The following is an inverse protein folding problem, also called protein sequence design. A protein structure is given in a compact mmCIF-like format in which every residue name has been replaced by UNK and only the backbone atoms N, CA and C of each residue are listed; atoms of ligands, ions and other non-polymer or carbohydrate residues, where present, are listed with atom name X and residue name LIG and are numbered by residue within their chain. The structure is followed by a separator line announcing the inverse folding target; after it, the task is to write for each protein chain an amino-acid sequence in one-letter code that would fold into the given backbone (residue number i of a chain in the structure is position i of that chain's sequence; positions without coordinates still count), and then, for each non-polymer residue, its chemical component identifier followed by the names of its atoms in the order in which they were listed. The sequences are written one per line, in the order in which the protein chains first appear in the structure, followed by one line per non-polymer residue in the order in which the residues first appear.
data_IF_658495305474
#
_entry.id   IF_658495305474
#
_cell.length_a   1.000
_cell.length_b   1.000
_cell.length_c   1.000
_cell.angle_alpha   90.00
_cell.angle_beta   90.00
_cell.angle_gamma   90.00
#
_symmetry.space_group_name_H-M   'P 1'
#
loop_
_entity.id
_entity.type
_entity.pdbx_description
1 polymer ?
#
# COMPACT_ATOMS: atom_id res chain seq x y z
N UNK A 1 -11.52 -9.12 3.87
CA UNK A 1 -10.95 -9.61 2.60
C UNK A 1 -9.99 -10.14 2.18
N UNK A 2 -9.91 -10.69 0.84
CA UNK A 2 -8.75 -11.99 0.79
C UNK A 2 -7.43 -10.96 0.39
N UNK A 3 -6.73 -11.70 0.23
CA UNK A 3 -5.08 -11.20 -0.38
C UNK A 3 -5.30 -10.80 -1.90
N UNK A 4 -6.16 -11.33 -2.83
CA UNK A 4 -6.36 -10.79 -3.80
C UNK A 4 -7.64 -9.86 -3.77
N UNK A 5 -7.98 -9.41 -3.19
CA UNK A 5 -8.65 -8.23 -3.27
C UNK A 5 -7.97 -7.20 -3.18
N UNK A 6 -7.48 -7.32 -2.14
CA UNK A 6 -6.10 -6.30 -1.34
C UNK A 6 -5.27 -5.56 -2.34
N UNK A 7 -4.79 -6.74 -2.96
CA UNK A 7 -3.61 -6.77 -4.32
C UNK A 7 -4.61 -5.70 -5.43
N UNK A 8 -5.51 -6.23 -5.38
CA UNK A 8 -6.07 -5.34 -6.44
C UNK A 8 -6.45 -3.43 -6.41
N UNK A 9 -7.14 -3.29 -4.87
CA UNK A 9 -7.39 -2.43 -4.14
C UNK A 9 -6.02 -1.35 -4.34
N UNK A 10 -5.11 -1.84 -4.05
CA UNK A 10 -3.38 -1.38 -3.81
C UNK A 10 -2.72 -1.06 -4.84
N UNK A 11 -3.40 -1.67 -6.32
CA UNK A 11 -2.30 -2.03 -7.32
C UNK A 11 -0.94 -2.69 -7.09
N UNK A 12 -1.28 -3.57 -6.53
CA UNK A 12 0.60 -4.00 -5.87
C UNK A 12 0.24 -6.08 -6.36
N UNK A 13 1.80 -6.70 -6.39
CA UNK A 13 1.16 -8.24 -6.13
C UNK A 13 0.66 -9.30 -4.77
N UNK A 14 0.02 -10.29 -4.96
CA UNK A 14 0.25 -10.37 -3.66
C UNK A 14 0.82 -11.40 -3.11
N UNK A 15 2.04 -10.89 -3.65
CA UNK A 15 3.44 -11.24 -2.52
C UNK A 15 3.86 -10.05 -1.88
N UNK A 16 3.37 -8.98 -2.58
CA UNK A 16 4.21 -7.77 -2.06
C UNK A 16 2.72 -7.58 -1.04
N UNK A 17 1.22 -7.99 -0.44
CA UNK A 17 0.20 -7.77 0.20
C UNK A 17 0.75 -8.85 1.62
N UNK A 18 1.60 -9.88 1.04
CA UNK A 18 1.76 -10.81 2.17
C UNK A 18 3.11 -10.11 3.40
N UNK A 19 3.68 -9.94 2.22
CA UNK A 19 5.05 -8.74 2.77
C UNK A 19 4.30 -7.91 3.86
N UNK A 20 3.36 -6.83 3.58
CA UNK A 20 2.93 -6.26 4.05
C UNK A 20 2.08 -6.71 5.72
N UNK A 21 2.09 -8.16 5.28
CA UNK A 21 1.18 -8.36 6.68
C UNK A 21 2.57 -8.84 8.11
N UNK A 22 3.47 -9.63 7.02
CA UNK A 22 4.71 -9.66 7.59
C UNK A 22 4.91 -8.94 8.38
N UNK A 23 5.34 -7.30 7.60
CA UNK A 23 5.82 -6.49 8.37
C UNK A 23 5.09 -5.69 9.38
N UNK A 24 3.65 -6.00 9.49
CA UNK A 24 2.48 -5.39 10.60
C UNK A 24 2.25 -4.18 9.98
N UNK A 25 2.28 -3.93 8.28
CA UNK A 25 1.44 -2.48 7.94
C UNK A 25 0.26 -2.73 7.49
N UNK A 26 -0.15 -4.36 7.23
CA UNK A 26 -1.67 -4.74 6.90
C UNK A 26 -1.90 -5.49 8.18
N UNK A 27 -3.16 -5.42 8.72
CA UNK A 27 -3.66 -6.75 9.84
C UNK A 27 -4.72 -7.54 9.23
N UNK A 28 -4.48 -9.08 9.64
CA UNK A 28 -5.11 -9.89 9.26
C UNK A 28 -4.90 -11.00 9.98
N UNK A 29 -5.92 -12.06 9.43
CA UNK A 29 -5.76 -13.27 10.32
C UNK A 29 -5.51 -14.40 9.30
N UNK A 30 -5.37 -15.32 9.81
CA UNK A 30 -5.60 -17.00 8.92
C UNK A 30 -7.36 -17.53 9.25
N UNK A 31 -7.72 -17.29 8.17
CA UNK A 31 -9.16 -18.07 8.54
C UNK A 31 -9.76 -19.56 8.74
N UNK A 32 -10.85 -20.18 9.67
CA UNK A 32 -10.92 -21.51 9.68
C UNK A 32 -10.28 -22.09 8.39
N UNK A 33 -10.80 -21.86 6.99
CA UNK A 33 -10.49 -22.77 5.60
C UNK A 33 -9.07 -22.53 5.27
N UNK A 34 -8.34 -21.87 6.19
CA UNK A 34 -6.77 -21.61 5.44
C UNK A 34 -6.81 -19.99 4.88
N UNK A 35 -7.70 -19.88 4.48
CA UNK A 35 -7.53 -18.37 3.80
C UNK A 35 -7.25 -17.38 4.20
N UNK A 36 -6.41 -16.24 3.77
CA UNK A 36 -5.86 -15.30 5.13
C UNK A 36 -7.10 -13.83 4.88
N UNK A 37 -7.52 -13.90 5.65
CA UNK A 37 -8.68 -12.34 5.94
C UNK A 37 -7.93 -11.12 6.40
N UNK A 38 -7.90 -10.24 5.84
CA UNK A 38 -7.05 -8.95 5.67
C UNK A 38 -8.41 -7.90 6.80
N UNK A 39 -7.75 -7.34 7.08
CA UNK A 39 -8.71 -6.22 8.44
C UNK A 39 -9.16 -4.96 6.89
N UNK A 40 -9.75 -4.69 6.67
CA UNK A 40 -10.39 -3.68 5.75
C UNK A 40 -9.71 -2.61 6.34
N UNK A 41 -10.11 -2.12 7.47
CA UNK A 41 -9.34 -0.83 8.06
C UNK A 41 -8.12 -0.70 7.83
N UNK A 42 -7.51 -1.37 8.47
CA UNK A 42 -5.92 -1.81 8.09
C UNK A 42 -5.33 -1.25 6.21
N UNK A 43 -6.53 -1.68 5.66
CA UNK A 43 -5.97 -1.91 4.10
C UNK A 43 -6.38 -0.09 3.45
N UNK A 44 -7.30 0.36 4.31
CA UNK A 44 -7.84 1.69 4.03
C UNK A 44 -7.14 2.97 4.60
N UNK A 45 -6.16 2.47 5.57
CA UNK A 45 -5.41 3.34 6.26
C UNK A 45 -4.36 3.34 5.64
N UNK A 46 -3.68 1.99 5.06
CA UNK A 46 -2.55 2.08 4.38
C UNK A 46 -2.33 3.12 3.07
N UNK A 47 -3.34 2.45 2.25
CA UNK A 47 -3.88 3.38 1.13
C UNK A 47 -4.25 5.15 1.08
N UNK A 48 -4.52 5.34 2.47
CA UNK A 48 -4.13 7.04 2.32
C UNK A 48 -2.80 7.58 2.87
N UNK A 49 -2.10 6.46 3.21
CA UNK A 49 -1.00 7.01 3.48
C UNK A 49 -0.13 6.93 2.62
N UNK A 50 -0.35 6.17 1.54
CA UNK A 50 0.29 6.08 0.23
C UNK A 50 -0.11 7.00 -0.09
N UNK A 51 -1.56 7.20 -0.27
CA UNK A 51 -1.95 8.79 -0.90
C UNK A 51 -1.56 10.02 -0.63
N UNK A 52 -1.35 10.01 0.42
CA UNK A 52 -0.56 11.51 1.52
C UNK A 52 1.28 11.66 1.07
N UNK A 53 1.79 9.96 1.13
CA UNK A 53 3.21 10.23 0.88
C UNK A 53 3.35 10.93 -0.77
N UNK A 54 2.53 10.11 -1.84
CA UNK A 54 2.51 10.57 -2.78
C UNK A 54 2.52 12.07 -3.64
N UNK A 55 1.19 12.78 -2.53
CA UNK A 55 1.14 14.23 -2.38
C UNK A 55 2.24 14.88 -2.00
N UNK A 56 2.75 14.43 -0.91
CA UNK A 56 3.81 15.81 -0.37
C UNK A 56 4.78 15.15 -1.47
N UNK A 57 5.28 14.32 -1.72
CA UNK A 57 6.10 13.76 -2.79
C UNK A 57 5.86 14.95 -4.05
N UNK A 58 4.68 15.37 -4.46
CA UNK A 58 4.44 15.98 -5.84
C UNK A 58 4.77 17.25 -5.34
N UNK A 59 4.55 17.56 -4.23
CA UNK A 59 4.61 19.42 -3.42
C UNK A 59 5.41 19.59 -2.98
N UNK A 60 6.37 18.58 -3.07
CA UNK A 60 8.33 18.30 -2.62
C UNK A 60 8.46 19.03 -4.07
N UNK A 61 8.03 18.98 -5.15
CA UNK A 61 9.04 18.92 -6.64
C UNK A 61 8.82 20.64 -6.92
N UNK A 62 9.46 21.71 -6.64
CA UNK A 62 9.32 22.70 -7.09
C UNK A 62 10.19 22.70 -8.00
N UNK A 63 9.64 23.64 -9.49
CA UNK A 63 10.92 23.58 -10.80
C UNK A 63 12.51 24.14 -10.43
N UNK A 64 12.41 24.49 -9.78
CA UNK A 64 14.63 24.91 -8.82
C UNK A 64 15.35 23.89 -9.44
N UNK A 65 14.49 22.47 -9.62
CA UNK A 65 15.28 21.20 -10.08
C UNK A 65 15.61 20.96 -11.67
N UNK A 66 15.26 22.07 -12.25
CA UNK A 66 15.97 22.14 -13.53
C UNK A 66 17.31 21.88 -13.82
N UNK A 67 17.32 20.55 -14.15
CA UNK A 67 19.08 19.83 -14.65
C UNK A 67 19.76 20.93 -15.52
N UNK A 68 20.99 21.13 -15.16
CA UNK A 68 21.54 21.93 -15.86
C UNK A 68 21.42 22.09 -17.71
N UNK A 69 20.58 22.71 -17.93
CA UNK A 69 20.36 22.61 -19.45
C UNK A 69 21.69 22.34 -20.16
N UNK A 70 21.96 20.74 -21.40
CA UNK A 70 22.78 20.54 -21.97
C UNK A 70 22.99 21.94 -23.24
#
# INVERSE_FOLDING_TARGET
MTIAEVARLLFVSRSHVRHLLESGHLHGALGHDGEYIVDEGSVKRYRQELDERARRYLDGQTEDDEPPGL
#
